data_IF_733074339303
#
_entry.id   IF_733074339303
#
_cell.length_a   1.000
_cell.length_b   1.000
_cell.length_c   1.000
_cell.angle_alpha   90.00
_cell.angle_beta   90.00
_cell.angle_gamma   90.00
#
_symmetry.space_group_name_H-M   'P 1'
#
loop_
_entity.id
_entity.type
_entity.pdbx_description
1 polymer ?
#
# COMPACT_ATOMS: atom_id res chain seq x y z
N UNK A 1 18.47 11.13 -5.86
CA UNK A 1 18.59 9.71 -5.39
C UNK A 1 17.41 9.20 -7.07
N UNK A 2 18.47 7.72 -7.15
CA UNK A 2 17.89 6.60 -8.18
C UNK A 2 16.17 5.99 -8.11
N UNK A 3 16.31 5.48 -6.90
CA UNK A 3 15.04 5.35 -6.73
C UNK A 3 13.92 6.18 -6.78
N UNK A 4 14.42 7.58 -6.35
CA UNK A 4 13.24 8.89 -6.24
C UNK A 4 12.75 8.82 -7.69
N UNK A 5 13.96 9.07 -8.58
CA UNK A 5 14.29 9.41 -9.72
C UNK A 5 13.08 8.07 -10.74
N UNK A 6 13.50 7.05 -9.99
CA UNK A 6 12.54 5.75 -10.78
C UNK A 6 11.22 5.97 -10.46
N UNK A 7 10.75 5.80 -8.98
CA UNK A 7 9.49 6.25 -9.05
C UNK A 7 8.57 7.50 -9.19
N UNK A 8 9.73 8.43 -9.70
CA UNK A 8 9.13 9.72 -11.09
C UNK A 8 8.61 8.99 -12.69
N UNK A 9 9.40 8.34 -12.74
CA UNK A 9 9.12 7.41 -13.99
C UNK A 9 7.55 6.42 -14.22
N UNK A 10 6.81 6.42 -12.79
CA UNK A 10 5.50 6.17 -13.14
C UNK A 10 4.36 7.66 -12.95
N UNK A 11 3.21 6.97 -13.72
CA UNK A 11 2.37 7.98 -13.86
C UNK A 11 1.30 7.36 -12.88
N UNK A 12 1.62 7.89 -11.55
CA UNK A 12 0.47 7.89 -10.26
C UNK A 12 -0.29 8.97 -10.51
N UNK A 13 -0.54 10.13 -11.27
CA UNK A 13 -1.86 10.98 -11.32
C UNK A 13 -3.18 10.61 -11.49
N UNK A 14 -3.90 10.56 -10.90
CA UNK A 14 -5.14 10.43 -10.98
C UNK A 14 -4.99 8.97 -10.76
N UNK A 15 -4.53 7.95 -10.20
CA UNK A 15 -4.29 6.94 -10.06
C UNK A 15 -4.58 6.85 -8.31
N UNK A 16 -5.84 5.28 -7.86
CA UNK A 16 -5.43 5.30 -6.75
C UNK A 16 -4.30 4.63 -6.23
N UNK A 17 -4.15 4.70 -4.23
CA UNK A 17 -2.89 4.43 -4.33
C UNK A 17 -2.61 2.66 -4.36
N UNK A 18 -4.00 1.85 -4.50
CA UNK A 18 -3.75 0.44 -4.51
C UNK A 18 -3.29 0.30 -5.91
N UNK A 19 -3.94 0.96 -6.84
CA UNK A 19 -3.51 1.00 -8.97
C UNK A 19 -1.64 1.20 -8.69
N UNK A 20 -1.61 2.14 -8.05
CA UNK A 20 -0.32 3.18 -8.40
C UNK A 20 0.81 2.03 -7.29
N UNK A 21 0.48 0.93 -7.03
CA UNK A 21 1.06 -0.08 -5.87
C UNK A 21 1.37 -1.36 -6.57
N UNK A 22 -0.12 -1.49 -7.35
CA UNK A 22 0.32 -2.69 -8.12
C UNK A 22 1.14 -2.00 -9.65
N UNK A 23 1.03 -1.04 -10.08
CA UNK A 23 1.96 -1.20 -11.07
C UNK A 23 3.43 -0.50 -10.88
N UNK A 24 3.88 -0.04 -9.56
CA UNK A 24 5.17 -0.19 -9.00
C UNK A 24 5.76 -1.44 -8.75
N UNK A 25 4.96 -2.59 -8.01
CA UNK A 25 5.66 -3.49 -7.55
C UNK A 25 5.62 -4.72 -9.02
N UNK A 26 4.47 -4.40 -10.31
CA UNK A 26 5.03 -5.08 -10.92
C UNK A 26 6.16 -4.53 -12.69
N UNK A 27 6.60 -3.71 -11.76
CA UNK A 27 7.87 -3.35 -12.84
C UNK A 27 9.29 -4.05 -12.24
N UNK A 28 9.49 -4.38 -11.09
CA UNK A 28 10.61 -5.23 -10.82
C UNK A 28 10.57 -6.13 -9.59
N UNK A 29 11.49 -7.31 -9.86
CA UNK A 29 11.71 -8.51 -8.44
C UNK A 29 11.85 -7.84 -7.62
N UNK A 30 10.77 -8.10 -6.15
CA UNK A 30 11.02 -7.22 -5.11
C UNK A 30 12.30 -8.05 -4.35
N UNK A 31 13.15 -7.60 -3.88
CA UNK A 31 14.38 -8.52 -3.15
C UNK A 31 13.80 -9.03 -1.96
N UNK A 32 14.22 -9.87 -1.85
CA UNK A 32 14.27 -10.73 -0.82
C UNK A 32 14.58 -10.17 0.51
N UNK A 33 15.20 -9.17 1.20
CA UNK A 33 16.00 -8.74 2.43
C UNK A 33 14.75 -7.67 2.87
N UNK A 34 14.61 -7.97 3.86
CA UNK A 34 13.43 -6.77 4.87
C UNK A 34 14.23 -5.38 4.41
N UNK A 35 15.19 -4.86 4.65
CA UNK A 35 15.55 -3.62 4.37
C UNK A 35 15.61 -3.23 3.36
N UNK A 36 15.74 -3.88 2.31
CA UNK A 36 15.53 -3.35 0.64
C UNK A 36 14.31 -3.27 0.55
N UNK A 37 12.96 -3.66 0.98
CA UNK A 37 11.60 -3.87 0.61
C UNK A 37 11.49 -2.39 1.28
N UNK A 38 11.70 -2.34 2.36
CA UNK A 38 11.38 -1.38 3.59
C UNK A 38 11.51 0.22 2.77
N UNK A 39 13.20 -0.28 1.95
CA UNK A 39 13.53 1.24 1.18
C UNK A 39 12.97 1.87 0.13
N UNK A 40 12.61 0.25 -0.74
CA UNK A 40 11.56 0.25 -1.71
C UNK A 40 10.16 1.38 -1.43
N UNK A 41 9.23 0.64 -0.59
CA UNK A 41 8.06 0.98 0.04
C UNK A 41 7.90 2.23 0.25
N UNK A 42 9.04 2.83 1.24
CA UNK A 42 8.87 4.26 1.81
C UNK A 42 9.72 5.27 0.65
N UNK A 43 10.38 4.98 -0.38
CA UNK A 43 10.52 6.02 -1.88
C UNK A 43 8.62 5.94 -2.47
N UNK A 44 8.30 4.39 -2.48
CA UNK A 44 6.90 4.65 -3.14
C UNK A 44 5.66 5.53 -2.72
N UNK A 45 5.69 5.58 -1.30
CA UNK A 45 4.87 6.35 -0.63
C UNK A 45 5.24 7.50 -0.52
N UNK A 46 6.56 8.49 -0.67
CA UNK A 46 6.96 9.63 -0.44
C UNK A 46 6.61 10.26 -2.11
N UNK A 47 6.34 9.10 -2.96
CA UNK A 47 6.61 9.71 -4.62
C UNK A 47 4.59 9.18 -4.76
N UNK A 48 4.23 8.40 -4.48
CA UNK A 48 2.44 8.38 -4.46
C UNK A 48 1.57 9.40 -3.83
N UNK A 49 1.75 9.68 -2.45
CA UNK A 49 1.23 10.75 -1.75
C UNK A 49 1.18 12.31 -2.39
N UNK A 50 2.37 12.67 -2.98
CA UNK A 50 2.33 13.63 -3.97
C UNK A 50 1.40 13.94 -5.09
N UNK A 51 1.39 12.66 -5.37
CA UNK A 51 0.65 12.16 -7.18
C UNK A 51 -0.84 11.56 -7.13
N UNK A 52 -1.07 10.76 -6.15
CA UNK A 52 -2.28 10.08 -6.16
C UNK A 52 -3.06 10.63 -5.67
N UNK A 53 -4.62 10.18 -5.94
CA UNK A 53 -5.86 10.70 -5.69
C UNK A 53 -6.16 10.71 -4.32
N UNK A 54 -5.94 9.62 -3.60
CA UNK A 54 -5.74 9.71 -1.67
C UNK A 54 -4.88 10.94 -0.82
N UNK A 55 -4.18 10.83 -1.58
CA UNK A 55 -2.97 12.10 -1.18
C UNK A 55 -3.29 13.43 -1.42
N UNK A 56 -4.58 13.85 -2.61
CA UNK A 56 -4.64 15.31 -2.96
C UNK A 56 -6.45 15.38 -2.54
N UNK A 57 -7.06 14.09 -2.36
CA UNK A 57 -8.27 14.36 -1.58
C UNK A 57 -8.45 14.65 0.38
N UNK A 58 -7.20 14.12 0.55
CA UNK A 58 -7.38 14.60 1.86
C UNK A 58 -7.42 13.20 3.00
N UNK A 59 -7.52 11.72 2.61
CA UNK A 59 -7.07 11.34 3.19
C UNK A 59 -6.11 10.81 4.30
N UNK A 60 -5.31 11.35 4.13
CA UNK A 60 -3.80 11.58 5.10
C UNK A 60 -3.87 12.55 5.44
N UNK A 61 -2.71 13.33 6.50
CA UNK A 61 -2.45 13.60 7.07
C UNK A 61 -2.09 15.30 5.68
N UNK A 62 -2.22 16.55 6.28
CA UNK A 62 -1.95 17.65 5.91
C UNK A 62 -0.09 17.71 5.77
N UNK A 63 0.16 17.25 6.79
CA UNK A 63 1.82 17.45 7.16
C UNK A 63 2.57 16.32 5.70
N UNK A 64 3.50 16.58 4.98
CA UNK A 64 3.55 15.93 3.76
C UNK A 64 4.41 14.80 4.89
N UNK A 65 5.05 14.90 5.45
CA UNK A 65 6.34 13.76 5.91
C UNK A 65 5.17 12.66 6.59
N UNK A 66 4.15 13.07 7.84
CA UNK A 66 2.93 12.14 7.99
C UNK A 66 2.02 11.38 7.30
N UNK A 67 1.89 12.10 6.52
CA UNK A 67 0.79 11.43 5.01
C UNK A 67 2.08 10.65 4.22
N UNK A 68 3.40 10.80 3.95
CA UNK A 68 4.27 9.79 3.52
C UNK A 68 4.11 8.67 4.64
N UNK A 69 4.00 8.68 6.03
CA UNK A 69 3.94 7.73 6.79
C UNK A 69 3.03 6.78 7.02
N UNK A 70 1.70 7.35 6.93
CA UNK A 70 0.38 6.93 6.15
C UNK A 70 0.14 6.01 5.34
N UNK A 71 0.85 6.39 4.16
CA UNK A 71 0.51 5.57 2.99
C UNK A 71 1.47 4.67 2.86
N UNK A 72 2.76 4.65 3.62
CA UNK A 72 3.92 3.61 3.90
C UNK A 72 3.07 2.82 4.23
N UNK A 73 2.77 2.84 5.83
CA UNK A 73 2.05 1.85 6.86
C UNK A 73 1.10 0.79 5.74
N UNK A 74 0.07 1.50 5.02
CA UNK A 74 -1.32 1.54 4.30
C UNK A 74 -0.42 0.60 3.48
N UNK A 75 0.67 0.74 2.85
CA UNK A 75 1.08 0.02 1.62
C UNK A 75 1.81 -1.02 2.18
N UNK A 76 2.80 -1.13 3.21
CA UNK A 76 2.82 -2.60 3.55
C UNK A 76 1.87 -3.48 4.32
N UNK A 77 0.64 -2.95 4.99
CA UNK A 77 -0.68 -3.56 5.31
C UNK A 77 -0.69 -4.64 4.34
N UNK A 78 -0.86 -3.97 2.60
CA UNK A 78 -1.29 -4.34 1.40
C UNK A 78 -0.45 -5.32 1.31
N UNK A 79 0.43 -5.23 1.08
CA UNK A 79 1.51 -6.29 0.71
C UNK A 79 1.66 -7.62 2.14
N UNK A 80 1.41 -7.46 2.95
CA UNK A 80 1.21 -8.41 4.04
C UNK A 80 -0.87 -9.20 3.71
N UNK A 81 -1.72 -8.09 3.80
CA UNK A 81 -2.61 -8.56 3.51
C UNK A 81 -2.57 -9.53 1.49
N UNK A 82 -1.71 -9.10 1.06
CA UNK A 82 -1.34 -10.39 -0.57
C UNK A 82 -1.60 -11.72 0.35
N UNK A 83 -0.33 -11.48 1.18
CA UNK A 83 0.02 -12.83 1.16
C UNK A 83 -0.51 -13.43 2.33
N UNK A 84 -1.37 -13.13 3.17
CA UNK A 84 -2.42 -13.49 4.05
C UNK A 84 -3.34 -14.28 2.94
N UNK A 85 -4.14 -13.34 2.07
CA UNK A 85 -5.18 -14.12 1.41
C UNK A 85 -4.82 -14.60 0.34
N UNK A 86 -3.53 -14.87 -0.27
CA UNK A 86 -3.07 -15.83 -1.28
C UNK A 86 -2.31 -16.84 -1.37
N UNK A 87 -1.77 -16.93 0.22
CA UNK A 87 -1.05 -18.02 0.59
C UNK A 87 -1.54 -19.35 1.35
N UNK A 88 -1.59 -20.14 0.40
CA UNK A 88 -2.40 -22.03 0.32
C UNK A 88 -1.93 -22.40 2.05
N UNK A 89 -0.99 -21.96 2.56
CA UNK A 89 -0.22 -22.74 3.94
C UNK A 89 -1.16 -22.09 4.98
N UNK A 90 -1.91 -20.29 4.39
CA UNK A 90 -2.70 -19.93 5.78
C UNK A 90 -3.95 -20.58 5.80
N UNK A 91 -4.30 -21.50 7.14
CA UNK A 91 -6.00 -22.11 7.07
C UNK A 91 -7.11 -21.08 6.94
N UNK A 92 -7.95 -21.11 6.10
CA UNK A 92 -9.17 -20.24 5.45
C UNK A 92 -9.37 -19.24 6.93
N UNK A 93 -9.60 -19.84 8.45
CA UNK A 93 -10.20 -19.69 8.98
C UNK A 93 -9.29 -18.46 10.16
N UNK A 94 -8.08 -18.44 9.62
CA UNK A 94 -7.11 -17.89 10.35
C UNK A 94 -6.74 -16.82 9.06
N UNK A 95 -6.93 -16.63 8.62
CA UNK A 95 -7.16 -15.60 7.33
C UNK A 95 -7.45 -14.37 7.61
N UNK A 96 -7.05 -13.11 7.65
CA UNK A 96 -7.59 -11.60 8.36
C UNK A 96 -8.55 -11.53 7.50
N UNK A 97 -9.70 -10.89 8.82
CA UNK A 97 -11.15 -10.61 7.88
C UNK A 97 -11.05 -9.36 7.19
N UNK A 98 -11.94 -8.69 6.46
CA UNK A 98 -12.34 -7.03 6.51
C UNK A 98 -12.09 -6.26 7.49
N UNK A 99 -13.04 -6.59 8.51
CA UNK A 99 -12.99 -5.80 9.53
C UNK A 99 -11.92 -5.79 10.62
N UNK A 100 -10.99 -6.73 10.55
CA UNK A 100 -9.48 -7.03 11.04
C UNK A 100 -8.76 -6.31 10.28
N UNK A 101 -8.62 -6.45 8.97
CA UNK A 101 -8.24 -5.27 8.00
C UNK A 101 -8.31 -3.41 8.02
N UNK A 102 -9.52 -3.54 8.08
CA UNK A 102 -10.06 -2.05 8.48
C UNK A 102 -9.80 -1.60 10.23
N UNK A 103 -9.74 -2.66 11.08
CA UNK A 103 -9.25 -2.25 12.42
C UNK A 103 -8.06 -2.16 12.50
N UNK A 104 -7.10 -2.62 11.95
CA UNK A 104 -5.41 -2.39 11.93
C UNK A 104 -5.28 -1.21 10.80
N UNK A 105 -5.78 -0.39 10.03
CA UNK A 105 -5.68 0.50 8.97
C UNK A 105 -6.36 1.84 8.93
N UNK A 106 -7.68 1.99 9.67
CA UNK A 106 -8.55 2.87 10.15
C UNK A 106 -7.48 4.13 10.92
N UNK A 107 -6.83 3.75 11.66
CA UNK A 107 -6.21 4.67 12.27
C UNK A 107 -4.35 4.30 13.14
N UNK A 108 -3.16 4.86 12.59
CA UNK A 108 -1.99 4.54 12.70
C UNK A 108 -1.45 5.58 14.41
N UNK A 109 -2.04 6.13 14.65
CA UNK A 109 -2.18 7.04 15.48
C UNK A 109 -1.74 8.31 15.58
N UNK A 110 -1.68 9.07 16.15
CA UNK A 110 -1.57 10.88 16.45
C UNK A 110 -1.21 11.11 16.07
N UNK A 111 0.14 10.57 15.74
CA UNK A 111 1.43 10.93 14.83
C UNK A 111 1.92 10.72 14.02
N UNK A 112 0.79 10.01 13.48
CA UNK A 112 0.58 10.04 11.80
C UNK A 112 -0.82 9.94 11.02
N UNK A 113 -2.02 9.76 11.81
CA UNK A 113 -3.03 9.73 11.61
C UNK A 113 -3.82 11.12 12.10
N UNK A 114 -4.33 12.40 10.99
CA UNK A 114 -4.82 13.66 12.13
C UNK A 114 -6.35 13.24 12.24
N UNK A 115 -6.65 13.83 13.46
CA UNK A 115 -7.84 13.61 13.77
C UNK A 115 -8.73 14.30 12.95
N UNK A 116 -10.35 13.16 12.73
CA UNK A 116 -11.04 13.07 11.91
C UNK A 116 -10.92 13.11 10.33
N UNK A 117 -9.71 12.30 9.90
CA UNK A 117 -8.84 11.92 8.62
C UNK A 117 -8.44 10.57 8.96
N UNK A 118 -9.19 9.69 9.91
CA UNK A 118 -9.53 8.34 10.05
C UNK A 118 -9.95 7.54 8.88
N UNK A 119 -9.42 6.56 8.09
CA UNK A 119 -9.35 5.42 6.57
C UNK A 119 -10.58 5.08 6.71
N UNK A 120 -11.31 5.58 5.77
CA UNK A 120 -13.11 5.51 5.66
C UNK A 120 -13.29 3.59 5.29
N UNK A 121 -13.74 3.34 5.82
CA UNK A 121 -14.41 1.65 6.20
C UNK A 121 -14.82 1.24 4.63
N UNK A 122 -14.93 2.06 3.74
CA UNK A 122 -15.47 1.67 2.66
C UNK A 122 -14.19 1.68 1.47
N UNK A 123 -13.28 2.37 1.89
CA UNK A 123 -11.96 2.63 0.84
C UNK A 123 -11.20 1.36 1.52
N UNK A 124 -10.84 1.10 2.90
CA UNK A 124 -10.38 -0.26 3.29
C UNK A 124 -10.79 -1.55 2.81
N UNK A 125 -12.18 -1.64 2.94
CA UNK A 125 -12.84 -2.68 2.43
C UNK A 125 -12.82 -2.68 0.88
N UNK A 126 -13.01 -1.68 0.06
CA UNK A 126 -12.37 -2.00 -1.37
C UNK A 126 -10.99 -1.96 -1.31
N UNK A 127 -10.17 -1.90 -1.06
CA UNK A 127 -8.87 -2.58 -1.14
C UNK A 127 -8.62 -3.61 -0.72
N UNK A 128 -9.43 -4.16 0.24
CA UNK A 128 -9.55 -5.85 0.63
C UNK A 128 -10.17 -7.11 -0.57
N UNK A 129 -11.63 -6.59 -0.71
CA UNK A 129 -12.40 -7.15 -1.81
C UNK A 129 -11.15 -6.90 -3.14
N UNK A 130 -10.08 -6.12 -3.58
CA UNK A 130 -9.48 -5.66 -4.61
C UNK A 130 -8.20 -6.86 -4.52
N UNK A 131 -7.65 -7.15 -3.42
CA UNK A 131 -6.41 -7.88 -3.08
C UNK A 131 -7.00 -9.43 -3.52
N UNK A 132 -8.55 -9.69 -3.21
CA UNK A 132 -8.61 -11.06 -2.86
C UNK A 132 -9.05 -11.69 -4.32
N UNK A 133 -9.23 -10.65 -4.64
CA UNK A 133 -9.83 -10.88 -6.61
C UNK A 133 -8.51 -10.87 -7.64
N UNK A 134 -7.67 -9.86 -7.19
CA UNK A 134 -6.46 -9.76 -8.07
C UNK A 134 -5.45 -9.97 -6.83
N UNK A 135 -4.35 -10.83 -7.24
CA UNK A 135 -3.31 -10.50 -6.50
C UNK A 135 -2.40 -9.84 -7.04
N UNK A 136 -1.21 -9.04 -5.89
CA UNK A 136 -0.35 -8.10 -6.40
C UNK A 136 0.45 -9.12 -7.07
N UNK A 137 1.32 -8.56 -8.14
CA UNK A 137 2.51 -9.20 -9.30
C UNK A 137 3.74 -8.42 -8.84
N UNK A 138 4.71 -9.53 -8.74
CA UNK A 138 6.05 -8.80 -9.58
C UNK A 138 6.56 -9.09 -10.20
N UNK A 139 7.75 -8.59 -11.14
CA UNK A 139 8.22 -8.91 -12.44
C UNK A 139 8.98 -9.94 -12.25
N UNK A 140 8.45 -11.52 -13.01
CA UNK A 140 8.69 -12.59 -12.74
C UNK A 140 8.43 -13.28 -11.94
N UNK A 141 7.15 -13.24 -10.95
CA UNK A 141 6.31 -14.28 -10.68
C UNK A 141 5.52 -14.18 -11.59
N UNK A 142 6.00 -16.02 -12.38
CA UNK A 142 4.93 -16.24 -13.34
C UNK A 142 5.82 -16.63 -14.84
N UNK A 143 7.22 -16.38 -14.93
CA UNK A 143 8.09 -17.16 -15.47
C UNK A 143 8.49 -18.47 -15.42
N UNK A 144 7.71 -19.14 -15.58
CA UNK A 144 7.68 -20.89 -15.30
C UNK A 144 8.46 -20.96 -16.66
#
# INVERSE_FOLDING_TARGET
>A
DVLAAFCETFHFEGQGLLEALRMFLSSFRLPGEAQQIDRIVQAFAESAIARCKEGKEGFFSDDPKRAADGAYLLSFSIIMLNTDQHNDNIAQHRKMSADDFFRNNTNYGRDITDPGRELRREFLYGIFDSIRSEPLRTEGEGAE
#
